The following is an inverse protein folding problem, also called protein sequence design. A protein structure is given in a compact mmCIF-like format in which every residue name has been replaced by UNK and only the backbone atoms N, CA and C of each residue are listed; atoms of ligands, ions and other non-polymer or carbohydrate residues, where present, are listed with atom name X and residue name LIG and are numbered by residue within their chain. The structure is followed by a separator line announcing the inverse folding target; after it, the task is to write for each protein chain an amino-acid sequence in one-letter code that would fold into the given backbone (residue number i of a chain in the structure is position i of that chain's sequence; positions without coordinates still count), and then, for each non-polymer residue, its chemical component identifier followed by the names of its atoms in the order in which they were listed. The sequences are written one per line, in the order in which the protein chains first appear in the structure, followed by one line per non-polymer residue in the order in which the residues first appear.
data_IF_667063787722
#
_entry.id   IF_667063787722
#
_cell.length_a   1.000
_cell.length_b   1.000
_cell.length_c   1.000
_cell.angle_alpha   90.00
_cell.angle_beta   90.00
_cell.angle_gamma   90.00
#
_symmetry.space_group_name_H-M   'P 1'
#
loop_
_entity.id
_entity.type
_entity.pdbx_description
1 polymer ?
#
# COMPACT_ATOMS: atom_id res chain seq x y z
N UNK A 1 36.44 13.04 1.18
CA UNK A 1 35.84 13.07 2.96
C UNK A 1 35.66 14.77 3.03
N UNK A 2 34.72 15.53 2.71
CA UNK A 2 35.27 17.02 2.90
C UNK A 2 33.48 17.61 3.34
N UNK A 3 32.56 17.01 4.60
CA UNK A 3 31.23 17.85 4.86
C UNK A 3 31.81 17.85 6.02
N UNK A 4 32.62 17.35 6.97
CA UNK A 4 32.18 17.26 8.31
C UNK A 4 32.49 18.19 8.88
N UNK A 5 32.74 19.59 8.79
CA UNK A 5 32.77 21.38 9.37
C UNK A 5 30.86 21.53 9.04
N UNK A 6 30.39 20.63 7.98
CA UNK A 6 29.22 21.11 7.48
C UNK A 6 28.15 20.38 8.30
N UNK A 7 28.49 19.49 8.82
CA UNK A 7 27.79 18.93 9.70
C UNK A 7 27.51 18.60 10.89
N UNK A 8 28.66 19.09 11.64
CA UNK A 8 29.15 19.88 12.74
C UNK A 8 28.29 21.50 13.12
N UNK A 9 28.22 22.26 11.95
CA UNK A 9 27.43 23.83 11.95
C UNK A 9 25.86 23.29 12.38
N UNK A 10 25.37 22.36 11.35
CA UNK A 10 24.17 22.08 10.77
C UNK A 10 23.59 21.40 12.26
N UNK A 11 24.62 20.10 12.99
CA UNK A 11 23.94 20.30 14.30
C UNK A 11 23.82 21.22 15.31
N UNK A 12 24.74 22.34 15.55
CA UNK A 12 24.94 23.25 16.68
C UNK A 12 24.08 24.16 16.37
N UNK A 13 23.48 24.44 14.80
CA UNK A 13 22.16 25.23 14.47
C UNK A 13 21.06 24.78 14.99
N UNK A 14 20.50 22.93 14.51
CA UNK A 14 19.69 22.94 15.18
C UNK A 14 19.56 22.43 16.86
N UNK A 15 20.09 22.02 17.71
CA UNK A 15 20.40 22.35 18.48
C UNK A 15 19.87 23.84 19.22
N UNK A 16 20.12 24.71 18.70
CA UNK A 16 19.58 26.25 18.97
C UNK A 16 18.17 26.47 18.82
N UNK A 17 17.82 25.86 17.84
CA UNK A 17 15.78 25.97 17.48
C UNK A 17 15.11 25.63 18.88
N UNK A 18 14.54 26.50 18.91
CA UNK A 18 12.81 26.57 19.79
C UNK A 18 12.42 25.29 19.09
N UNK A 19 12.11 24.83 20.47
CA UNK A 19 10.94 23.69 20.20
C UNK A 19 10.03 23.67 19.37
N UNK A 20 9.36 25.06 19.30
CA UNK A 20 7.97 25.36 18.16
C UNK A 20 8.66 25.19 17.41
N UNK A 21 9.37 25.50 16.58
CA UNK A 21 10.25 25.61 15.11
C UNK A 21 11.12 23.89 14.95
N UNK A 22 10.24 22.92 15.32
CA UNK A 22 11.10 21.28 15.36
C UNK A 22 9.66 20.84 14.43
N UNK A 23 10.49 19.73 14.06
CA UNK A 23 9.20 19.20 12.88
C UNK A 23 8.06 18.39 13.53
N UNK A 24 7.09 18.04 13.79
CA UNK A 24 6.57 17.28 13.88
C UNK A 24 6.31 15.66 13.48
N UNK A 25 6.90 14.98 14.60
CA UNK A 25 6.96 13.57 14.29
C UNK A 25 5.55 13.38 13.00
N UNK A 26 5.92 12.21 12.35
CA UNK A 26 5.11 11.76 11.51
C UNK A 26 4.04 10.94 12.29
N UNK A 27 2.70 10.92 12.39
CA UNK A 27 1.70 10.12 13.10
C UNK A 27 2.49 8.66 12.57
N UNK A 28 1.90 8.05 13.99
CA UNK A 28 2.40 6.80 13.63
C UNK A 28 1.31 5.80 13.33
N UNK A 29 1.28 5.13 12.40
CA UNK A 29 0.08 4.67 11.61
C UNK A 29 -0.32 3.91 13.19
N UNK A 30 -1.78 3.54 12.90
CA UNK A 30 -2.18 3.25 13.92
C UNK A 30 -2.36 1.35 13.39
N UNK A 31 -1.92 0.43 13.97
CA UNK A 31 -1.63 -0.69 14.04
C UNK A 31 -3.21 -1.34 13.37
N UNK A 32 -3.06 -2.01 12.20
CA UNK A 32 -4.08 -2.69 12.05
C UNK A 32 -4.69 -3.31 13.33
N UNK A 33 -5.79 -3.79 12.68
CA UNK A 33 -7.01 -4.51 13.37
C UNK A 33 -6.80 -6.06 12.71
N UNK A 34 -7.28 -7.37 13.38
CA UNK A 34 -6.71 -8.53 12.71
C UNK A 34 -8.05 -8.34 11.82
N UNK A 35 -9.03 -7.99 11.94
CA UNK A 35 -10.26 -8.26 10.12
C UNK A 35 -8.97 -7.49 9.20
N UNK A 36 -8.43 -6.26 9.40
CA UNK A 36 -7.61 -5.38 8.44
C UNK A 36 -6.45 -6.44 8.20
N UNK A 37 -5.77 -7.52 9.09
CA UNK A 37 -5.03 -7.93 8.16
C UNK A 37 -5.31 -8.77 7.80
N UNK A 38 -6.27 -9.85 7.74
CA UNK A 38 -6.98 -9.94 6.91
C UNK A 38 -7.56 -10.35 5.87
N UNK A 39 -7.74 -8.87 5.80
CA UNK A 39 -7.80 -7.82 4.54
C UNK A 39 -7.24 -7.95 3.83
N UNK A 40 -5.77 -7.68 4.04
CA UNK A 40 -4.56 -7.59 3.49
C UNK A 40 -4.20 -8.57 2.71
N UNK A 41 -4.72 -9.67 2.88
CA UNK A 41 -4.12 -10.95 2.90
C UNK A 41 -5.04 -11.66 1.72
N UNK A 42 -6.61 -11.12 2.12
CA UNK A 42 -7.09 -11.34 0.72
C UNK A 42 -6.89 -10.15 -0.15
N UNK A 43 -6.46 -9.00 -0.25
CA UNK A 43 -6.05 -8.21 -1.25
C UNK A 43 -4.50 -8.50 -2.10
N UNK A 44 -3.50 -9.51 -0.76
CA UNK A 44 -2.11 -10.14 -1.46
C UNK A 44 -2.92 -11.22 -2.51
N UNK A 45 -3.66 -11.73 -2.06
CA UNK A 45 -4.39 -13.00 -3.11
C UNK A 45 -4.55 -12.56 -4.35
N UNK A 46 -5.87 -11.35 -4.55
CA UNK A 46 -6.66 -10.95 -5.40
C UNK A 46 -5.31 -10.57 -6.26
N UNK A 47 -4.36 -9.49 -5.79
CA UNK A 47 -2.95 -9.23 -6.33
C UNK A 47 -2.56 -9.98 -7.26
N UNK A 48 -1.94 -11.53 -6.54
CA UNK A 48 -1.49 -12.39 -7.47
C UNK A 48 -1.96 -13.30 -8.46
N UNK A 49 -3.59 -13.22 -8.29
CA UNK A 49 -4.38 -13.62 -9.52
C UNK A 49 -4.26 -12.64 -10.65
N UNK A 50 -4.43 -11.66 -10.13
CA UNK A 50 -4.02 -10.18 -11.12
C UNK A 50 -2.90 -10.04 -11.87
N UNK A 51 -1.56 -10.07 -10.86
CA UNK A 51 -0.99 -10.45 -11.99
C UNK A 51 -0.32 -11.87 -12.15
N UNK A 52 -0.74 -12.80 -12.26
CA UNK A 52 -1.10 -13.65 -12.98
C UNK A 52 -1.45 -13.92 -14.51
N UNK A 53 -2.50 -13.33 -14.60
CA UNK A 53 -3.56 -12.85 -15.52
C UNK A 53 -2.69 -11.94 -16.26
N UNK A 54 -1.87 -10.98 -15.87
CA UNK A 54 -1.33 -10.03 -16.30
C UNK A 54 0.19 -10.38 -16.95
N UNK A 55 0.07 -11.61 -16.49
CA UNK A 55 1.84 -12.05 -17.00
C UNK A 55 3.22 -10.81 -16.35
N UNK A 56 2.65 -10.48 -15.12
CA UNK A 56 3.61 -9.35 -14.48
C UNK A 56 4.16 -10.06 -12.85
N UNK A 57 5.33 -9.71 -12.37
CA UNK A 57 5.61 -10.02 -11.12
C UNK A 57 4.49 -8.86 -9.99
N UNK A 58 3.79 -10.01 -9.24
CA UNK A 58 3.42 -9.08 -8.15
C UNK A 58 3.59 -8.06 -7.46
N UNK A 59 4.86 -7.81 -7.03
CA UNK A 59 5.59 -6.26 -6.47
C UNK A 59 5.68 -5.44 -6.93
N UNK A 60 5.35 -5.57 -8.93
CA UNK A 60 5.61 -4.00 -9.37
C UNK A 60 4.29 -3.73 -9.81
N UNK A 61 3.31 -4.52 -9.04
CA UNK A 61 1.92 -4.08 -8.75
C UNK A 61 1.73 -3.34 -7.57
N UNK A 62 1.54 -4.01 -6.84
CA UNK A 62 1.98 -3.20 -5.10
C UNK A 62 2.71 -3.98 -4.21
N UNK A 63 3.18 -3.16 -2.82
CA UNK A 63 3.74 -4.10 -1.81
C UNK A 63 2.67 -4.22 -0.50
N UNK A 64 3.35 -4.71 0.21
CA UNK A 64 2.08 -4.90 1.48
C UNK A 64 1.50 -3.96 1.58
N UNK A 65 2.66 -2.93 2.32
CA UNK A 65 2.31 -1.59 2.97
C UNK A 65 1.71 -0.50 1.93
N UNK A 66 1.40 -1.06 0.55
CA UNK A 66 0.70 -0.21 -0.31
C UNK A 66 -0.66 -0.71 -0.28
N UNK A 67 -0.97 -2.11 0.33
CA UNK A 67 -2.82 -2.49 0.34
C UNK A 67 -2.91 -2.44 1.44
N UNK A 68 -2.36 -1.92 2.44
CA UNK A 68 -2.46 -1.62 4.31
C UNK A 68 -3.31 0.15 4.04
N UNK A 69 -2.00 0.81 3.31
CA UNK A 69 -2.66 2.04 3.17
C UNK A 69 -4.03 2.19 2.58
N UNK A 70 -3.72 1.38 1.32
CA UNK A 70 -5.18 1.52 0.52
C UNK A 70 -6.59 1.12 1.75
N UNK A 71 -6.50 0.07 2.49
CA UNK A 71 -7.07 -0.64 3.53
C UNK A 71 -7.51 0.24 4.23
N UNK A 72 -6.97 1.05 4.60
CA UNK A 72 -6.88 2.48 5.78
C UNK A 72 -7.17 3.63 5.20
N UNK A 73 -7.90 3.47 3.72
CA UNK A 73 -8.56 4.56 3.14
C UNK A 73 -7.57 5.72 2.18
N UNK A 74 -6.32 5.11 2.23
CA UNK A 74 -5.36 6.31 1.31
C UNK A 74 -5.94 5.56 -0.24
N UNK A 75 -5.75 6.93 -0.93
CA UNK A 75 -6.07 6.77 -2.26
C UNK A 75 -5.23 7.17 -3.07
N UNK A 76 -4.03 8.58 -2.88
CA UNK A 76 -2.91 8.67 -3.26
C UNK A 76 -1.69 7.60 -3.34
N UNK A 77 -2.35 6.78 -3.85
CA UNK A 77 -1.19 5.44 -4.05
C UNK A 77 -0.91 5.50 -5.80
N UNK A 78 0.33 5.15 -5.70
CA UNK A 78 0.45 4.81 -7.17
C UNK A 78 0.47 3.73 -7.96
N UNK A 79 -0.57 2.44 -7.00
CA UNK A 79 -1.43 1.19 -7.05
C UNK A 79 -2.86 2.15 -8.15
N UNK A 80 -3.38 3.05 -7.70
CA UNK A 80 -4.53 3.87 -8.05
C UNK A 80 -4.39 4.77 -9.58
N UNK A 81 -3.26 5.00 -9.83
CA UNK A 81 -2.62 5.65 -10.98
C UNK A 81 -2.33 4.98 -12.13
N UNK A 82 -2.37 5.55 -13.31
CA UNK A 82 -1.87 5.29 -14.87
C UNK A 82 -2.11 4.00 -15.05
N UNK A 83 -1.40 3.10 -15.18
CA UNK A 83 -1.77 1.68 -15.55
C UNK A 83 -1.75 0.44 -14.77
N UNK A 84 -1.04 0.56 -13.19
CA UNK A 84 -1.47 -0.23 -12.44
C UNK A 84 -2.71 0.18 -11.96
N UNK A 85 -3.32 1.16 -12.15
CA UNK A 85 -4.96 1.18 -12.15
C UNK A 85 -5.72 0.28 -12.40
N UNK A 86 -5.53 0.10 -14.09
CA UNK A 86 -5.73 -0.13 -15.06
C UNK A 86 -5.93 -1.83 -14.76
N UNK A 87 -4.60 -2.63 -14.67
CA UNK A 87 -4.21 -3.94 -14.46
C UNK A 87 -4.83 -4.32 -12.99
N UNK A 88 -4.60 -3.60 -12.09
CA UNK A 88 -5.09 -4.14 -10.39
C UNK A 88 -5.90 -3.02 -9.73
N UNK A 89 -5.89 -2.13 -9.89
CA UNK A 89 -5.74 -0.98 -8.49
C UNK A 89 -7.56 -0.89 -8.87
N UNK A 90 -8.28 -0.73 -9.93
CA UNK A 90 -9.62 -0.92 -9.89
C UNK A 90 -10.18 -2.39 -9.39
N UNK A 91 -9.66 -3.01 -10.18
CA UNK A 91 -10.07 -4.59 -9.44
C UNK A 91 -10.27 -4.63 -8.10
N UNK A 92 -9.18 -4.29 -7.38
CA UNK A 92 -8.73 -4.30 -5.90
C UNK A 92 -9.99 -3.60 -5.15
N UNK A 93 -10.24 -2.04 -5.44
CA UNK A 93 -11.62 -1.42 -5.09
C UNK A 93 -12.80 -1.95 -4.88
N UNK A 94 -13.11 -2.97 -6.17
CA UNK A 94 -14.27 -3.41 -5.92
C UNK A 94 -14.08 -4.79 -4.77
N UNK A 95 -13.16 -5.71 -4.94
CA UNK A 95 -12.64 -7.44 -3.77
C UNK A 95 -12.82 -5.84 -2.33
N UNK A 96 -12.63 -4.78 -2.49
CA UNK A 96 -13.19 -3.98 -0.85
C UNK A 96 -14.42 -3.63 -0.86
N UNK A 97 -15.38 -3.08 -2.08
CA UNK A 97 -16.48 -2.99 -2.01
C UNK A 97 -17.46 -4.32 -1.83
N UNK A 98 -16.65 -5.16 -1.99
CA UNK A 98 -17.19 -6.92 -1.82
C UNK A 98 -18.14 -6.88 -3.55
N UNK A 99 -18.07 -6.45 -4.36
CA UNK A 99 -18.49 -6.79 -5.55
C UNK A 99 -17.36 -8.05 -6.06
N UNK A 100 -16.20 -7.99 -6.01
CA UNK A 100 -15.35 -9.04 -6.68
C UNK A 100 -14.74 -9.72 -5.39
N UNK A 101 -14.62 -10.88 -5.49
CA UNK A 101 -13.87 -12.17 -4.48
C UNK A 101 -13.26 -12.95 -5.34
N UNK A 102 -12.28 -13.61 -4.66
CA UNK A 102 -11.04 -14.75 -5.01
C UNK A 102 -12.03 -15.92 -5.13
N UNK A 103 -12.16 -16.77 -5.95
CA UNK A 103 -12.81 -18.05 -5.81
C UNK A 103 -11.79 -19.12 -6.52
N UNK A 104 -11.47 -20.57 -6.08
CA UNK A 104 -11.24 -21.62 -6.61
C UNK A 104 -12.50 -22.07 -7.76
N UNK A 105 -12.15 -22.09 -8.56
CA UNK A 105 -12.63 -22.72 -10.10
C UNK A 105 -11.52 -23.48 -10.98
N UNK A 106 -12.32 -25.01 -10.92
CA UNK A 106 -11.47 -25.87 -11.60
C UNK A 106 -9.89 -26.01 -11.30
N UNK A 107 -9.84 -25.61 -9.46
CA UNK A 107 -8.62 -25.96 -9.35
C UNK A 107 -7.40 -24.46 -9.35
N UNK A 108 -8.17 -23.74 -9.94
CA UNK A 108 -7.06 -22.28 -10.07
C UNK A 108 -7.94 -20.99 -9.50
N UNK A 109 -7.55 -20.21 -9.02
CA UNK A 109 -8.08 -18.99 -8.05
C UNK A 109 -8.38 -18.20 -9.42
N UNK A 110 -9.46 -17.47 -8.99
CA UNK A 110 -9.39 -16.39 -10.30
C UNK A 110 -10.43 -15.02 -9.08
N UNK A 111 -10.83 -14.26 -9.54
CA UNK A 111 -11.85 -13.01 -9.03
C UNK A 111 -13.04 -13.37 -10.00
N UNK A 112 -14.13 -13.23 -9.20
CA UNK A 112 -15.49 -13.58 -9.64
C UNK A 112 -16.03 -12.70 -9.02
N UNK A 113 -17.46 -11.93 -10.05
CA UNK A 113 -18.24 -11.22 -9.66
C UNK A 113 -19.40 -12.00 -8.51
N UNK A 114 -19.41 -10.91 -7.20
CA UNK A 114 -20.39 -11.63 -5.94
C UNK A 114 -21.96 -10.99 -6.32
N UNK A 115 -22.65 -12.38 -6.61
CA UNK A 115 -24.01 -12.43 -7.08
C UNK A 115 -24.80 -12.21 -5.59
N UNK A 116 -25.14 -11.19 -4.93
CA UNK A 116 -26.18 -11.25 -3.59
C UNK A 116 -27.30 -11.85 -3.99
#
# INVERSE_FOLDING_TARGET
KHHGTQLVNLIAEARNLPRTSWPTDKPVPTPLNPNQEALVDLLMCSLRILAEENQVSPAVLASRNVLEQLIAGERKLELLQGWRRKLAGEQLLEVIAGHLMPQLIEGRLRLTEVHT
#
